data_IF_805486076518
#
_entry.id   IF_805486076518
#
_cell.length_a   1.000
_cell.length_b   1.000
_cell.length_c   1.000
_cell.angle_alpha   90.00
_cell.angle_beta   90.00
_cell.angle_gamma   90.00
#
_symmetry.space_group_name_H-M   'P 1'
#
loop_
_entity.id
_entity.type
_entity.pdbx_description
1 polymer ?
#
# COMPACT_ATOMS: atom_id res chain seq x y z
N UNK A 1 -28.86 24.16 8.57
CA UNK A 1 -28.04 23.62 8.34
C UNK A 1 -26.92 23.83 7.52
N UNK A 2 -26.09 24.95 7.22
CA UNK A 2 -25.12 25.64 6.05
C UNK A 2 -24.21 24.85 5.69
N UNK A 3 -24.38 24.78 4.37
CA UNK A 3 -22.99 24.13 3.39
C UNK A 3 -21.82 24.51 4.01
N UNK A 4 -21.27 24.48 4.12
CA UNK A 4 -19.88 25.20 4.69
C UNK A 4 -18.72 24.73 5.44
N UNK A 5 -18.89 23.49 6.15
CA UNK A 5 -17.80 22.76 6.64
C UNK A 5 -17.32 21.44 5.66
N UNK A 6 -17.44 21.14 4.61
CA UNK A 6 -16.77 20.74 4.17
C UNK A 6 -14.89 20.97 3.93
N UNK A 7 -13.91 20.46 4.21
CA UNK A 7 -12.84 20.40 5.28
C UNK A 7 -12.19 20.81 3.37
N UNK A 8 -11.11 21.60 3.36
CA UNK A 8 -10.60 21.67 1.58
C UNK A 8 -9.69 20.63 1.18
N UNK A 9 -10.23 19.77 0.14
CA UNK A 9 -9.10 18.41 0.04
C UNK A 9 -7.75 19.15 -0.89
N UNK A 10 -6.72 19.14 0.02
CA UNK A 10 -5.44 19.22 0.15
C UNK A 10 -4.98 20.08 -0.86
N UNK A 11 -4.80 20.82 -1.03
CA UNK A 11 -4.40 21.48 -2.76
C UNK A 11 -3.15 22.01 -3.15
N UNK A 12 -2.16 21.28 -3.44
CA UNK A 12 -0.71 21.51 -3.72
C UNK A 12 -0.02 22.55 -4.26
N UNK A 13 0.84 23.34 -4.00
CA UNK A 13 1.09 24.73 -4.70
C UNK A 13 2.18 23.53 -6.12
N UNK A 14 2.34 24.47 -6.82
CA UNK A 14 3.28 23.48 -8.02
C UNK A 14 4.76 23.71 -7.86
N UNK A 15 5.07 24.15 -6.67
CA UNK A 15 6.39 23.88 -5.93
C UNK A 15 6.35 22.56 -5.06
N UNK A 16 5.15 22.31 -4.41
CA UNK A 16 5.16 21.23 -3.50
C UNK A 16 4.70 20.12 -4.56
N UNK A 17 4.31 20.05 -5.63
CA UNK A 17 4.02 19.08 -6.08
C UNK A 17 5.28 18.89 -6.85
N UNK A 18 6.20 19.85 -7.20
CA UNK A 18 7.42 19.14 -8.11
C UNK A 18 8.62 18.73 -6.75
N UNK A 19 8.41 19.13 -5.78
CA UNK A 19 9.23 18.38 -4.91
C UNK A 19 8.95 17.47 -4.87
N UNK A 20 7.23 17.16 -3.95
CA UNK A 20 6.71 15.52 -4.27
C UNK A 20 7.06 14.19 -5.25
N UNK A 21 7.22 15.04 -6.19
CA UNK A 21 7.22 14.29 -7.73
C UNK A 21 8.64 13.87 -8.01
N UNK A 22 9.98 14.69 -7.70
CA UNK A 22 11.33 14.89 -7.95
C UNK A 22 11.26 15.04 -8.71
N UNK A 23 10.78 16.03 -9.41
CA UNK A 23 11.07 16.91 -10.97
C UNK A 23 11.13 18.30 -10.34
N UNK A 24 12.15 18.68 -11.23
CA UNK A 24 12.45 20.59 -11.27
C UNK A 24 10.74 21.13 -11.47
N UNK A 25 11.23 22.39 -11.18
CA UNK A 25 9.74 23.55 -11.17
C UNK A 25 9.22 23.85 -12.45
N UNK A 26 10.64 23.84 -13.10
CA UNK A 26 10.60 24.07 -14.75
C UNK A 26 10.24 23.24 -15.54
N UNK A 27 10.43 21.68 -14.86
CA UNK A 27 9.95 20.68 -15.80
C UNK A 27 8.18 20.17 -15.85
N UNK A 28 7.92 20.50 -14.35
CA UNK A 28 6.52 20.54 -14.42
C UNK A 28 5.72 22.11 -14.98
N UNK A 29 6.43 23.09 -15.46
CA UNK A 29 6.44 24.13 -16.08
C UNK A 29 6.13 24.01 -17.73
N UNK A 30 6.93 23.68 -18.13
CA UNK A 30 7.14 22.70 -19.48
C UNK A 30 6.26 21.86 -19.79
N UNK A 31 5.59 20.92 -19.12
CA UNK A 31 4.78 19.90 -19.28
C UNK A 31 3.27 20.78 -19.25
N UNK A 32 2.47 21.45 -18.42
CA UNK A 32 1.64 22.51 -18.41
C UNK A 32 1.71 23.38 -20.24
N UNK A 33 3.03 24.07 -20.27
CA UNK A 33 2.94 25.02 -21.68
C UNK A 33 2.98 24.32 -22.85
N UNK A 34 4.00 22.89 -22.81
CA UNK A 34 4.29 22.36 -23.86
C UNK A 34 3.25 21.26 -24.25
N UNK A 35 2.66 20.75 -23.54
CA UNK A 35 1.92 19.35 -23.52
C UNK A 35 0.26 19.75 -23.18
N UNK A 36 0.14 21.13 -22.40
CA UNK A 36 -1.77 21.43 -21.91
C UNK A 36 -2.30 20.24 -20.54
N UNK A 37 -0.74 19.81 -19.79
CA UNK A 37 -1.06 19.30 -18.40
C UNK A 37 -1.72 19.98 -17.63
N UNK A 38 -2.54 20.78 -17.44
CA UNK A 38 -2.97 21.62 -16.42
C UNK A 38 -3.87 21.28 -15.33
N UNK A 39 -3.86 21.06 -13.95
CA UNK A 39 -4.42 20.94 -13.14
C UNK A 39 -6.43 21.29 -12.88
N UNK A 40 -6.44 20.27 -12.04
CA UNK A 40 -7.97 20.35 -12.24
C UNK A 40 -9.20 21.41 -11.73
N UNK A 41 -9.64 22.39 -12.01
CA UNK A 41 -10.24 23.07 -11.71
C UNK A 41 -10.35 24.49 -11.22
N UNK A 42 -9.11 25.32 -12.01
CA UNK A 42 -8.15 25.96 -11.70
C UNK A 42 -8.47 27.49 -12.95
N UNK A 43 -9.54 27.88 -12.79
CA UNK A 43 -9.53 29.66 -13.45
C UNK A 43 -9.03 30.45 -12.52
N UNK A 44 -7.97 30.60 -12.55
CA UNK A 44 -6.89 31.44 -11.42
C UNK A 44 -6.19 31.86 -12.17
N UNK A 45 -4.99 33.14 -11.13
CA UNK A 45 -3.70 33.15 -11.34
C UNK A 45 -2.48 32.38 -10.56
N UNK A 46 -3.27 31.32 -9.58
CA UNK A 46 -2.44 30.57 -8.58
C UNK A 46 -3.27 29.24 -8.96
N UNK A 47 -2.25 28.12 -9.66
CA UNK A 47 -2.47 26.66 -10.06
C UNK A 47 -2.16 25.92 -8.58
N UNK A 48 -3.54 25.23 -8.10
CA UNK A 48 -3.65 24.73 -7.01
C UNK A 48 -3.90 23.12 -7.63
N UNK A 49 -3.30 21.91 -7.37
CA UNK A 49 -3.30 20.55 -7.75
C UNK A 49 -4.11 19.99 -6.69
N UNK A 50 -4.73 19.19 -7.43
CA UNK A 50 -5.56 18.09 -6.32
C UNK A 50 -4.72 16.86 -5.94
N UNK A 51 -4.96 15.81 -5.52
CA UNK A 51 -4.53 14.69 -5.00
C UNK A 51 -4.30 13.72 -6.52
N UNK A 52 -5.59 13.99 -7.20
CA UNK A 52 -5.97 13.32 -8.73
C UNK A 52 -4.47 13.81 -9.54
N UNK A 53 -4.39 15.15 -9.76
CA UNK A 53 -3.59 15.78 -10.27
C UNK A 53 -1.95 15.42 -10.05
N UNK A 54 -1.62 15.41 -8.96
CA UNK A 54 -0.49 14.68 -8.35
C UNK A 54 -0.13 13.54 -8.98
N UNK A 55 -1.36 12.66 -8.63
CA UNK A 55 -0.88 11.14 -9.20
C UNK A 55 -0.90 11.03 -10.78
N UNK A 56 -1.34 11.81 -11.83
CA UNK A 56 -1.65 11.82 -13.20
C UNK A 56 -0.12 12.78 -13.46
N UNK A 57 0.33 13.30 -12.86
CA UNK A 57 1.64 13.78 -13.33
C UNK A 57 2.87 12.91 -12.68
N UNK A 58 2.60 12.01 -11.64
CA UNK A 58 3.15 10.56 -11.14
C UNK A 58 3.24 10.08 -12.28
N UNK A 59 2.15 9.84 -13.03
CA UNK A 59 1.87 8.81 -13.64
C UNK A 59 2.67 9.02 -14.91
N UNK A 60 2.48 10.57 -15.56
CA UNK A 60 3.07 11.11 -16.63
C UNK A 60 5.17 10.98 -16.24
N UNK A 61 5.49 11.18 -14.88
CA UNK A 61 6.84 11.06 -14.72
C UNK A 61 7.36 9.37 -15.39
N UNK A 62 6.82 8.68 -14.92
CA UNK A 62 6.69 7.20 -14.81
C UNK A 62 7.27 6.46 -16.37
N UNK A 63 5.72 7.03 -16.63
CA UNK A 63 6.13 6.57 -17.89
C UNK A 63 7.38 7.11 -18.81
N UNK A 64 7.28 8.33 -18.58
CA UNK A 64 9.28 9.14 -19.47
C UNK A 64 10.39 8.24 -19.05
N UNK A 65 9.92 7.83 -17.27
CA UNK A 65 11.21 7.17 -16.67
C UNK A 65 11.38 5.60 -17.86
N UNK A 66 10.78 5.29 -18.09
CA UNK A 66 10.18 3.59 -18.78
C UNK A 66 10.96 4.04 -20.26
N UNK A 67 10.82 5.11 -20.96
CA UNK A 67 11.56 5.25 -22.18
C UNK A 67 10.51 6.14 -22.94
N UNK A 68 8.85 6.19 -22.41
CA UNK A 68 7.82 6.91 -23.36
C UNK A 68 8.36 8.52 -23.61
N UNK A 69 8.13 9.18 -25.05
CA UNK A 69 8.34 10.43 -24.94
C UNK A 69 7.43 11.08 -24.27
N UNK A 70 8.23 12.24 -23.51
CA UNK A 70 6.86 12.94 -23.22
C UNK A 70 5.85 13.66 -23.82
N UNK A 71 5.70 13.58 -25.03
CA UNK A 71 4.31 14.48 -25.93
C UNK A 71 3.50 12.94 -25.80
N UNK A 72 3.93 11.74 -25.90
CA UNK A 72 3.06 10.50 -25.80
C UNK A 72 2.66 10.03 -24.05
N UNK A 73 3.18 10.13 -23.20
CA UNK A 73 3.25 10.26 -21.83
C UNK A 73 1.97 11.20 -22.01
N UNK A 74 2.44 12.67 -22.42
CA UNK A 74 1.48 13.31 -21.73
C UNK A 74 0.29 12.89 -22.98
N UNK A 75 0.21 12.98 -23.32
CA UNK A 75 -1.24 11.89 -24.66
C UNK A 75 -1.81 10.99 -23.79
N UNK A 76 -0.79 10.07 -23.10
CA UNK A 76 -1.49 9.08 -22.11
C UNK A 76 -2.02 9.79 -20.99
N UNK A 77 -1.71 9.92 -20.10
CA UNK A 77 -2.63 10.72 -19.19
C UNK A 77 -3.41 11.92 -19.81
N UNK A 78 -3.58 12.34 -20.86
CA UNK A 78 -4.62 13.64 -21.32
C UNK A 78 -5.55 12.66 -21.83
N UNK A 79 -5.48 11.48 -22.85
CA UNK A 79 -6.52 10.45 -23.49
C UNK A 79 -7.38 9.18 -22.33
N UNK A 80 -6.68 9.39 -20.96
CA UNK A 80 -7.53 8.77 -19.94
C UNK A 80 -8.86 10.08 -19.49
N UNK A 81 -8.75 11.48 -19.75
CA UNK A 81 -9.76 12.08 -19.83
C UNK A 81 -10.88 12.06 -21.30
N UNK A 82 -10.22 11.07 -22.31
CA UNK A 82 -11.29 11.56 -23.53
C UNK A 82 -12.31 10.15 -23.53
N UNK A 83 -11.77 9.14 -22.59
CA UNK A 83 -12.57 7.82 -22.45
C UNK A 83 -12.79 7.31 -21.06
N UNK A 84 -12.77 7.95 -20.16
CA UNK A 84 -13.18 7.39 -18.25
C UNK A 84 -14.10 9.27 -18.14
N UNK A 85 -15.81 8.30 -18.22
CA UNK A 85 -16.25 8.71 -16.94
C UNK A 85 -15.33 8.07 -15.64
N UNK A 86 -14.83 8.80 -14.82
CA UNK A 86 -14.01 7.44 -13.63
C UNK A 86 -15.05 6.57 -13.13
N UNK A 87 -14.68 5.82 -13.00
CA UNK A 87 -15.44 4.10 -12.96
C UNK A 87 -15.98 4.63 -11.85
N UNK A 88 -17.12 4.80 -11.43
CA UNK A 88 -17.47 5.64 -10.16
C UNK A 88 -17.71 4.15 -9.21
N UNK A 89 -18.03 4.46 -8.28
CA UNK A 89 -18.52 3.25 -7.12
C UNK A 89 -19.82 2.67 -7.24
N UNK A 90 -20.87 3.12 -8.27
CA UNK A 90 -22.01 2.79 -8.42
C UNK A 90 -21.92 1.83 -9.76
N UNK A 91 -21.11 2.17 -10.60
CA UNK A 91 -20.38 0.97 -11.94
C UNK A 91 -20.52 -0.02 -11.13
N UNK A 92 -19.26 -0.09 -10.73
CA UNK A 92 -18.72 -1.35 -10.05
C UNK A 92 -19.89 -2.08 -8.75
N UNK A 93 -20.54 -1.56 -8.29
CA UNK A 93 -21.50 -2.31 -7.58
C UNK A 93 -22.69 -2.81 -8.46
N UNK A 94 -23.01 -2.10 -9.24
CA UNK A 94 -24.60 -2.66 -10.48
C UNK A 94 -23.62 -3.26 -11.14
N UNK A 95 -22.11 -3.82 -11.44
CA UNK A 95 -21.72 -4.86 -12.22
C UNK A 95 -21.31 -6.25 -11.43
N UNK A 96 -20.99 -5.57 -10.09
CA UNK A 96 -21.47 -6.77 -8.60
C UNK A 96 -22.95 -7.38 -8.38
N UNK A 97 -23.83 -6.54 -8.28
CA UNK A 97 -25.28 -6.77 -8.37
C UNK A 97 -25.42 -7.81 -9.53
N UNK A 98 -24.73 -7.36 -10.83
CA UNK A 98 -25.46 -8.02 -12.23
C UNK A 98 -24.48 -9.67 -11.93
N UNK A 99 -23.86 -9.97 -11.32
CA UNK A 99 -22.88 -11.03 -11.02
C UNK A 99 -21.64 -10.95 -11.97
N UNK A 100 -21.70 -10.06 -12.93
CA UNK A 100 -20.76 -9.89 -13.61
C UNK A 100 -19.23 -9.32 -13.28
N UNK A 101 -18.47 -10.97 -12.86
CA UNK A 101 -16.94 -11.28 -12.42
C UNK A 101 -16.01 -10.59 -13.32
N UNK A 102 -16.50 -10.29 -14.32
CA UNK A 102 -15.13 -9.98 -15.44
C UNK A 102 -15.33 -8.13 -15.66
N UNK A 103 -16.47 -8.09 -15.92
CA UNK A 103 -16.36 -6.44 -15.69
C UNK A 103 -15.89 -5.92 -14.14
N UNK A 104 -16.32 -6.89 -13.47
CA UNK A 104 -15.99 -6.21 -12.07
C UNK A 104 -14.69 -6.39 -11.77
N UNK A 105 -13.60 -7.28 -12.32
CA UNK A 105 -12.00 -7.54 -12.67
C UNK A 105 -11.38 -6.46 -13.41
N UNK A 106 -12.12 -5.86 -14.59
CA UNK A 106 -11.62 -5.22 -15.51
C UNK A 106 -11.66 -3.92 -14.58
N UNK A 107 -12.82 -3.35 -13.88
CA UNK A 107 -13.04 -1.87 -13.61
C UNK A 107 -12.29 -1.84 -12.39
N UNK A 108 -11.72 -2.66 -11.66
CA UNK A 108 -10.99 -2.48 -10.67
C UNK A 108 -9.06 -2.53 -11.09
N UNK A 109 -8.94 -3.52 -12.25
CA UNK A 109 -7.49 -3.27 -12.83
C UNK A 109 -7.72 -2.13 -13.35
N UNK A 110 -8.24 -1.62 -14.43
CA UNK A 110 -8.39 -0.46 -14.83
C UNK A 110 -7.58 0.81 -13.62
N UNK A 111 -8.54 0.80 -12.55
CA UNK A 111 -8.78 1.88 -11.30
C UNK A 111 -7.32 1.77 -11.02
N UNK A 112 -6.71 0.57 -10.39
CA UNK A 112 -5.43 0.19 -10.29
C UNK A 112 -4.38 0.82 -11.21
N UNK A 113 -4.39 0.13 -12.24
CA UNK A 113 -3.07 0.89 -13.39
C UNK A 113 -3.43 2.31 -13.66
N UNK A 114 -4.54 3.12 -13.47
CA UNK A 114 -4.87 4.37 -13.83
C UNK A 114 -4.00 5.06 -12.73
N UNK A 115 -4.60 5.07 -11.39
CA UNK A 115 -4.10 5.87 -9.89
C UNK A 115 -3.57 5.42 -9.16
N UNK A 116 -3.07 3.50 -8.86
CA UNK A 116 -1.99 2.76 -7.96
C UNK A 116 -3.08 2.35 -7.17
N UNK A 117 -2.64 1.47 -6.60
CA UNK A 117 -3.43 0.42 -5.82
C UNK A 117 -3.89 0.97 -4.16
N UNK A 118 -3.38 2.23 -3.20
CA UNK A 118 -4.05 2.76 -2.23
C UNK A 118 -4.86 3.58 -3.10
N UNK A 119 -4.60 4.20 -4.24
CA UNK A 119 -6.12 4.96 -4.25
C UNK A 119 -7.01 4.03 -5.02
N UNK A 120 -7.10 3.27 -5.89
CA UNK A 120 -8.09 2.30 -6.29
C UNK A 120 -9.02 1.92 -5.00
N UNK A 121 -8.20 1.19 -4.02
CA UNK A 121 -8.41 0.94 -3.06
C UNK A 121 -9.28 1.19 -2.16
N UNK A 122 -8.50 3.14 -1.97
CA UNK A 122 -9.85 3.93 -0.74
C UNK A 122 -10.73 4.84 -1.33
N UNK A 123 -10.56 5.06 -3.03
CA UNK A 123 -11.76 5.59 -3.49
C UNK A 123 -12.84 4.24 -4.44
N UNK A 124 -12.49 3.38 -4.49
CA UNK A 124 -12.87 2.60 -5.46
C UNK A 124 -13.37 1.15 -4.64
N UNK A 125 -12.46 0.35 -4.53
CA UNK A 125 -12.68 -0.98 -4.22
C UNK A 125 -13.25 -1.17 -2.65
N UNK A 126 -13.09 -0.45 -1.78
CA UNK A 126 -13.24 -0.14 0.05
C UNK A 126 -14.88 0.04 -0.29
N UNK A 127 -15.01 1.37 -0.92
CA UNK A 127 -16.28 2.33 -0.98
C UNK A 127 -17.48 1.37 -1.53
N UNK A 128 -17.35 0.33 -2.63
CA UNK A 128 -18.07 -0.64 -3.02
C UNK A 128 -18.11 -1.76 -2.37
N UNK A 129 -17.36 -2.58 -1.77
CA UNK A 129 -17.46 -3.31 -0.51
C UNK A 129 -18.51 -2.66 0.25
N UNK A 130 -18.29 -1.63 0.67
CA UNK A 130 -19.39 -0.59 2.01
C UNK A 130 -20.60 -0.59 1.80
N UNK A 131 -20.77 -0.62 0.02
CA UNK A 131 -22.10 -0.36 -0.48
C UNK A 131 -22.95 -2.08 -0.77
N UNK A 132 -22.01 -2.57 -0.95
CA UNK A 132 -22.62 -3.76 -1.13
C UNK A 132 -22.91 -4.77 -0.24
N UNK A 133 -22.22 -4.79 0.62
CA UNK A 133 -22.42 -4.69 2.41
C UNK A 133 -23.80 -4.52 2.87
N UNK A 134 -23.97 -3.19 2.73
CA UNK A 134 -25.18 -2.36 3.04
C UNK A 134 -26.16 -2.77 2.58
N UNK A 135 -26.15 -3.08 1.23
CA UNK A 135 -27.38 -3.83 0.36
C UNK A 135 -27.64 -5.41 0.90
N UNK A 136 -26.75 -6.17 1.28
CA UNK A 136 -26.93 -7.07 1.64
C UNK A 136 -27.61 -7.18 3.42
N UNK A 137 -27.27 -6.30 4.31
CA UNK A 137 -28.10 -6.04 5.35
C UNK A 137 -29.61 -5.40 5.35
N UNK A 138 -30.14 -5.32 4.35
CA UNK A 138 -31.26 -4.89 3.62
C UNK A 138 -31.38 -6.52 2.83
N UNK A 139 -31.26 -7.36 2.49
CA UNK A 139 -31.74 -8.03 2.19
C UNK A 139 -30.48 -9.55 2.10
N UNK A 140 -30.46 -10.24 2.92
CA UNK A 140 -30.07 -11.41 2.95
C UNK A 140 -29.52 -12.80 1.67
N UNK A 141 -30.32 -12.59 1.10
CA UNK A 141 -30.49 -13.67 -0.29
C UNK A 141 -29.48 -12.73 -1.56
N UNK A 142 -29.10 -11.60 -1.33
CA UNK A 142 -27.67 -10.76 -2.13
C UNK A 142 -26.60 -11.34 -1.85
N UNK A 143 -26.06 -12.06 -1.17
CA UNK A 143 -24.72 -12.05 -0.82
C UNK A 143 -23.72 -12.50 -2.00
N UNK A 144 -24.17 -13.53 -3.13
CA UNK A 144 -23.76 -12.90 -3.93
C UNK A 144 -22.89 -11.99 -4.62
N UNK A 145 -23.34 -10.96 -4.69
CA UNK A 145 -23.02 -9.47 -4.91
C UNK A 145 -21.33 -9.64 -4.26
N UNK A 146 -21.36 -9.68 -2.90
CA UNK A 146 -20.88 -9.17 -1.80
C UNK A 146 -19.23 -10.69 -2.13
N UNK A 147 -19.63 -11.58 -2.22
CA UNK A 147 -18.76 -12.62 -2.99
C UNK A 147 -17.98 -12.54 -4.67
N UNK A 148 -19.01 -11.80 -5.44
CA UNK A 148 -18.20 -11.31 -6.60
C UNK A 148 -17.62 -9.97 -6.07
N UNK A 149 -17.80 -8.93 -6.37
CA UNK A 149 -16.88 -8.20 -5.93
C UNK A 149 -15.66 -8.40 -5.05
N UNK A 150 -15.41 -9.13 -3.68
CA UNK A 150 -14.62 -9.50 -3.01
C UNK A 150 -13.63 -10.41 -3.96
N UNK A 151 -14.03 -11.40 -4.32
CA UNK A 151 -13.13 -12.03 -5.39
C UNK A 151 -12.77 -11.68 -6.48
N UNK A 152 -13.25 -10.14 -7.55
CA UNK A 152 -12.95 -10.00 -7.97
C UNK A 152 -11.61 -8.68 -7.88
N UNK A 153 -12.12 -7.75 -6.34
CA UNK A 153 -10.84 -7.14 -6.30
C UNK A 153 -9.88 -7.97 -5.53
N UNK A 154 -9.80 -9.15 -5.46
CA UNK A 154 -8.46 -10.00 -5.02
C UNK A 154 -7.65 -10.44 -5.83
N UNK A 155 -8.91 -10.56 -7.50
CA UNK A 155 -8.76 -11.30 -8.03
C UNK A 155 -7.13 -10.00 -9.08
N UNK A 156 -7.90 -9.02 -8.76
CA UNK A 156 -7.22 -7.76 -9.83
C UNK A 156 -6.16 -7.37 -8.78
N UNK A 157 -6.26 -6.96 -7.31
CA UNK A 157 -4.52 -6.79 -6.66
C UNK A 157 -3.42 -8.29 -6.77
N UNK A 158 -4.05 -9.52 -6.59
CA UNK A 158 -2.87 -10.58 -7.53
C UNK A 158 -2.23 -10.22 -8.96
N UNK A 159 -2.80 -9.73 -9.63
CA UNK A 159 -2.40 -9.18 -11.18
C UNK A 159 -1.11 -7.79 -10.74
N UNK A 160 -1.29 -7.38 -9.91
CA UNK A 160 -0.09 -6.32 -9.60
C UNK A 160 1.61 -6.42 -9.87
N UNK A 161 2.01 -5.84 -10.19
CA UNK A 161 3.78 -6.39 -10.62
C UNK A 161 4.89 -5.07 -10.17
N UNK A 162 5.30 -5.10 -9.24
CA UNK A 162 6.14 -4.39 -8.82
C UNK A 162 7.44 -4.57 -9.61
N UNK A 163 8.50 -3.76 -9.36
CA UNK A 163 9.87 -3.32 -9.61
C UNK A 163 10.54 -5.29 -8.94
N UNK A 164 11.35 -6.05 -9.73
CA UNK A 164 12.34 -7.12 -8.79
C UNK A 164 12.91 -6.13 -7.23
N UNK A 165 12.71 -7.34 -6.29
CA UNK A 165 13.13 -7.04 -5.13
C UNK A 165 14.82 -6.69 -5.09
N UNK A 166 15.46 -6.04 -4.22
CA UNK A 166 16.86 -5.87 -4.12
C UNK A 166 17.07 -7.19 -3.22
N UNK A 167 18.02 -7.66 -3.45
CA UNK A 167 19.06 -8.74 -2.28
C UNK A 167 18.93 -8.53 -0.95
N UNK A 168 19.11 -6.97 -0.57
CA UNK A 168 19.06 -6.50 0.68
C UNK A 168 17.60 -6.66 1.50
N UNK A 169 16.21 -6.24 0.20
CA UNK A 169 15.16 -5.80 0.90
C UNK A 169 14.38 -7.08 1.62
N UNK A 170 14.36 -6.74 3.45
CA UNK A 170 13.97 -7.92 4.12
C UNK A 170 12.54 -8.06 3.55
N UNK A 171 11.53 -9.04 3.85
CA UNK A 171 10.13 -8.87 3.43
C UNK A 171 9.31 -8.30 4.33
N UNK A 172 8.05 -7.88 4.25
CA UNK A 172 6.98 -7.63 5.17
C UNK A 172 6.02 -8.67 5.44
N UNK A 173 5.75 -9.18 6.77
CA UNK A 173 5.46 -10.52 6.87
C UNK A 173 3.61 -9.96 7.12
N UNK A 174 2.55 -9.87 6.85
CA UNK A 174 1.01 -9.51 7.06
C UNK A 174 0.34 -10.88 7.49
N UNK A 175 0.02 -11.26 8.28
CA UNK A 175 -1.30 -11.97 9.31
C UNK A 175 -2.51 -10.99 9.55
N UNK A 176 -3.95 -11.53 8.81
CA UNK A 176 -4.97 -11.65 10.32
C UNK A 176 -4.36 -12.61 11.26
N UNK A 177 -4.86 -11.81 12.27
CA UNK A 177 -5.09 -12.67 13.23
C UNK A 177 -6.00 -13.57 13.67
N UNK A 178 -6.04 -14.51 14.57
CA UNK A 178 -7.02 -15.80 14.86
C UNK A 178 -8.38 -15.57 14.85
N UNK A 179 -9.20 -16.10 14.20
CA UNK A 179 -10.24 -16.05 13.64
C UNK A 179 -11.05 -14.64 12.79
N UNK A 180 -9.80 -14.37 12.67
CA UNK A 180 -10.05 -13.13 11.89
C UNK A 180 -9.86 -13.50 10.01
N UNK A 181 -10.79 -12.65 9.41
CA UNK A 181 -11.52 -13.56 8.02
C UNK A 181 -11.67 -12.26 7.17
N UNK A 182 -11.45 -10.86 7.33
CA UNK A 182 -11.15 -10.21 6.52
C UNK A 182 -10.15 -9.92 5.76
N UNK A 183 -9.86 -10.79 4.28
CA UNK A 183 -8.43 -10.30 4.22
C UNK A 183 -8.14 -9.05 3.02
N UNK A 184 -9.32 -8.84 2.62
CA UNK A 184 -8.86 -8.11 1.59
C UNK A 184 -7.98 -6.81 1.84
N UNK A 185 -8.19 -6.05 2.81
CA UNK A 185 -7.07 -5.06 3.31
C UNK A 185 -6.09 -5.69 3.57
N UNK A 186 -5.67 -6.56 4.00
CA UNK A 186 -4.29 -7.23 3.99
C UNK A 186 -3.66 -7.57 2.53
N UNK A 187 -4.30 -8.37 1.44
CA UNK A 187 -4.24 -8.10 0.18
C UNK A 187 -3.92 -6.89 -0.80
N UNK A 188 -4.41 -6.11 0.07
CA UNK A 188 -4.65 -4.30 -0.53
C UNK A 188 -3.28 -3.99 -0.72
N UNK A 189 -2.47 -4.03 1.24
CA UNK A 189 -1.55 -3.79 1.83
C UNK A 189 -0.47 -4.68 0.98
N UNK A 190 -0.59 -6.19 0.54
CA UNK A 190 0.26 -6.81 -0.11
C UNK A 190 0.68 -6.10 -1.48
N UNK A 191 -0.31 -6.04 -2.28
CA UNK A 191 -0.17 -4.76 -3.75
C UNK A 191 0.03 -3.84 -3.46
N UNK A 192 -0.23 -3.03 -2.75
CA UNK A 192 0.68 -2.14 -2.40
C UNK A 192 2.25 -1.60 -2.37
N UNK A 193 2.35 -2.88 -1.28
CA UNK A 193 4.30 -3.22 -1.19
C UNK A 193 4.96 -3.75 -2.21
N UNK A 194 4.07 -4.51 -2.57
CA UNK A 194 4.52 -4.78 -4.34
C UNK A 194 4.86 -3.86 -4.89
N UNK A 195 4.12 -2.99 -5.68
CA UNK A 195 3.75 -1.75 -6.42
C UNK A 195 5.28 -0.91 -5.84
N UNK A 196 5.53 -0.89 -4.95
CA UNK A 196 6.62 -0.19 -4.57
C UNK A 196 8.11 -1.09 -4.24
N UNK A 197 8.16 -2.21 -4.58
CA UNK A 197 8.99 -3.10 -4.98
C UNK A 197 9.70 -3.77 -3.41
N UNK A 198 8.82 -3.56 -2.49
CA UNK A 198 8.86 -4.02 -1.01
C UNK A 198 8.13 -6.01 -1.65
N UNK A 199 8.98 -6.98 -0.93
CA UNK A 199 8.62 -8.49 -1.12
C UNK A 199 7.67 -8.11 0.03
N UNK A 200 6.58 -9.47 0.06
CA UNK A 200 5.60 -9.75 1.20
C UNK A 200 5.94 -11.28 1.18
N UNK A 201 5.34 -11.54 2.61
CA UNK A 201 5.09 -12.83 2.75
C UNK A 201 3.65 -12.60 3.51
N UNK A 202 2.27 -12.93 2.63
CA UNK A 202 1.17 -13.29 3.39
C UNK A 202 0.70 -14.74 4.06
N UNK A 203 0.49 -15.09 5.29
CA UNK A 203 -0.17 -15.66 5.98
C UNK A 203 -1.01 -16.26 5.81
N UNK A 204 -2.21 -15.47 5.37
CA UNK A 204 -3.98 -15.37 5.10
C UNK A 204 -4.58 -15.22 6.27
N UNK A 205 -5.43 -15.20 6.16
CA UNK A 205 -7.10 -15.60 7.25
C UNK A 205 -6.65 -16.01 8.71
N UNK A 206 -7.17 -15.58 9.70
CA UNK A 206 -7.21 -16.56 11.20
C UNK A 206 -5.81 -17.23 11.28
N UNK A 207 -4.74 -16.71 11.25
CA UNK A 207 -3.46 -17.39 11.46
C UNK A 207 -3.29 -17.29 12.84
N UNK A 208 -2.70 -18.86 13.44
CA UNK A 208 -2.93 -18.83 14.80
C UNK A 208 -2.02 -18.15 15.50
N UNK A 209 -1.62 -17.67 16.38
CA UNK A 209 -0.60 -17.13 17.14
C UNK A 209 0.42 -18.10 17.30
N UNK A 210 0.46 -19.12 17.63
CA UNK A 210 1.60 -20.25 17.27
C UNK A 210 2.69 -20.45 15.85
N UNK A 211 1.27 -19.71 15.21
CA UNK A 211 1.80 -19.99 13.29
C UNK A 211 2.41 -18.63 13.02
N UNK A 212 2.01 -17.67 13.55
CA UNK A 212 2.69 -16.15 13.78
C UNK A 212 4.44 -16.44 14.33
N UNK A 213 4.36 -17.02 15.44
CA UNK A 213 5.10 -17.37 16.08
C UNK A 213 6.73 -17.83 15.18
N UNK A 214 6.07 -19.01 14.69
CA UNK A 214 6.74 -20.26 14.08
C UNK A 214 7.06 -19.81 12.58
N UNK A 215 6.59 -18.42 11.51
CA UNK A 215 6.68 -17.84 10.87
C UNK A 215 7.93 -16.73 11.19
N UNK A 216 8.22 -16.48 12.06
CA UNK A 216 8.66 -15.28 12.26
C UNK A 216 9.97 -15.83 12.32
N UNK A 217 10.58 -16.98 13.49
CA UNK A 217 11.51 -17.93 14.03
C UNK A 217 12.30 -18.30 12.19
N UNK A 218 11.57 -18.08 11.34
CA UNK A 218 12.25 -18.76 9.73
C UNK A 218 12.15 -17.76 8.80
N UNK A 219 11.15 -16.57 8.90
CA UNK A 219 11.55 -15.29 7.73
C UNK A 219 12.06 -14.50 8.19
N UNK A 220 12.69 -13.86 8.95
CA UNK A 220 13.26 -12.74 9.42
C UNK A 220 13.17 -11.24 8.89
N UNK A 221 11.39 -11.33 9.01
CA UNK A 221 10.75 -10.36 8.30
C UNK A 221 11.46 -8.48 8.53
N UNK A 222 11.15 -7.53 7.94
CA UNK A 222 11.86 -6.32 7.95
C UNK A 222 10.68 -5.77 8.72
N UNK A 223 9.52 -5.49 8.62
CA UNK A 223 8.34 -5.56 9.88
C UNK A 223 7.36 -6.90 9.51
N UNK A 224 6.50 -6.58 10.45
CA UNK A 224 5.15 -7.44 10.78
C UNK A 224 3.86 -6.73 10.55
N UNK A 225 3.07 -6.73 10.10
CA UNK A 225 2.08 -6.26 10.47
C UNK A 225 0.41 -7.21 10.83
N UNK A 226 -0.08 -6.78 11.53
CA UNK A 226 -1.53 -7.41 11.94
C UNK A 226 -2.58 -7.60 11.92
N UNK A 227 -3.64 -7.67 11.42
CA UNK A 227 -4.63 -6.99 10.96
C UNK A 227 -5.76 -7.96 11.89
N UNK A 228 -6.47 -6.95 12.16
CA UNK A 228 -7.80 -6.88 13.03
C UNK A 228 -9.35 -5.97 12.53
N UNK A 229 -10.48 -6.58 11.67
CA UNK A 229 -11.48 -5.93 11.66
C UNK A 229 -12.21 -5.45 12.83
N UNK A 230 -12.66 -6.49 13.54
CA UNK A 230 -13.56 -6.62 14.72
C UNK A 230 -12.68 -6.12 16.07
N UNK A 231 -13.21 -5.81 16.92
CA UNK A 231 -12.58 -5.64 18.37
C UNK A 231 -12.51 -7.60 19.17
N UNK A 232 -12.94 -7.70 18.24
CA UNK A 232 -13.31 -9.44 18.91
C UNK A 232 -11.93 -10.79 18.58
N UNK A 233 -11.78 -10.35 17.54
CA UNK A 233 -10.75 -10.76 16.88
C UNK A 233 -8.65 -9.96 17.32
N UNK A 234 -9.14 -8.40 18.02
CA UNK A 234 -7.87 -8.29 18.39
C UNK A 234 -6.95 -9.19 18.94
N UNK A 235 -6.67 -10.29 19.23
CA UNK A 235 -5.48 -11.39 20.26
C UNK A 235 -4.61 -10.87 20.36
N UNK A 236 -4.45 -10.28 21.45
CA UNK A 236 -3.07 -10.00 22.36
C UNK A 236 -2.02 -11.20 22.20
N UNK A 237 -2.49 -12.16 22.13
CA UNK A 237 -1.37 -13.49 22.26
C UNK A 237 -0.69 -12.97 20.67
N UNK A 238 -1.10 -12.82 19.57
CA UNK A 238 -0.36 -12.70 18.48
C UNK A 238 0.10 -11.71 18.47
N UNK A 239 -0.04 -10.58 19.37
CA UNK A 239 0.90 -9.42 19.54
C UNK A 239 2.09 -9.78 20.36
N UNK A 240 1.78 -10.38 21.48
CA UNK A 240 3.02 -11.34 22.41
C UNK A 240 3.87 -11.88 21.56
N UNK A 241 3.40 -12.91 20.35
CA UNK A 241 3.91 -13.61 19.52
C UNK A 241 4.72 -12.94 18.48
N UNK A 242 3.81 -11.93 18.11
CA UNK A 242 4.77 -10.93 17.16
C UNK A 242 5.73 -9.95 17.98
N UNK A 243 5.48 -9.67 18.91
CA UNK A 243 6.75 -9.08 20.10
C UNK A 243 7.74 -9.82 20.39
N UNK A 244 7.92 -11.03 19.71
CA UNK A 244 9.22 -11.94 20.31
C UNK A 244 10.06 -11.11 19.70
N UNK A 245 9.59 -10.83 18.34
CA UNK A 245 10.83 -11.09 16.95
C UNK A 245 11.19 -9.18 17.28
N UNK A 246 12.24 -9.13 17.26
CA UNK A 246 13.07 -7.61 16.59
C UNK A 246 12.47 -6.67 15.38
N UNK A 247 11.64 -7.45 14.71
CA UNK A 247 11.12 -6.71 13.94
C UNK A 247 10.25 -5.98 14.14
N UNK A 248 9.68 -4.62 13.54
CA UNK A 248 8.61 -3.48 14.27
C UNK A 248 7.31 -4.04 13.63
N UNK A 249 6.58 -4.19 14.79
CA UNK A 249 5.34 -4.62 14.32
C UNK A 249 4.45 -3.31 14.38
N UNK A 250 3.51 -3.64 13.44
CA UNK A 250 2.42 -2.84 12.88
C UNK A 250 1.00 -3.76 12.82
N UNK A 251 0.16 -2.92 13.87
CA UNK A 251 -1.26 -3.05 14.14
C UNK A 251 -2.53 -2.63 13.10
N UNK A 252 -3.46 -3.07 12.38
CA UNK A 252 -3.33 -2.50 11.25
C UNK A 252 -5.09 -2.84 11.45
N UNK A 253 -5.78 -2.27 10.92
CA UNK A 253 -7.74 -1.90 11.58
C UNK A 253 -7.96 -2.02 12.40
N UNK A 254 -9.29 -1.66 12.45
CA UNK A 254 -10.33 -0.50 13.53
C UNK A 254 -10.32 -1.63 14.86
N UNK A 255 -10.10 -3.30 14.53
CA UNK A 255 -9.94 -3.93 15.98
C UNK A 255 -8.98 -3.34 16.53
N UNK A 256 -7.91 -3.35 16.38
CA UNK A 256 -7.04 -2.40 17.57
C UNK A 256 -7.21 -0.94 18.47
N UNK A 257 -8.44 -0.31 18.21
CA UNK A 257 -9.16 0.77 18.72
C UNK A 257 -8.56 0.95 19.61
N UNK A 258 -9.44 -0.12 20.46
CA UNK A 258 -9.63 -0.10 21.70
C UNK A 258 -9.07 -0.59 22.79
N UNK A 259 -7.27 -1.25 22.36
CA UNK A 259 -6.60 -2.09 22.88
C UNK A 259 -5.35 -1.05 23.62
N UNK A 260 -4.87 -1.07 24.33
CA UNK A 260 -4.16 -0.09 25.06
C UNK A 260 -2.83 -0.35 25.35
N UNK A 261 -1.56 -0.28 24.16
CA UNK A 261 -0.54 -0.92 24.09
C UNK A 261 0.62 -0.64 24.95
N UNK A 262 0.30 0.30 26.24
CA UNK A 262 1.12 0.49 26.94
C UNK A 262 1.81 -1.17 28.20
N UNK A 263 0.60 -2.14 28.02
CA UNK A 263 0.99 -3.02 28.95
C UNK A 263 1.29 -4.67 28.25
N UNK A 264 2.13 -4.57 26.86
CA UNK A 264 1.88 -5.56 26.09
C UNK A 264 3.13 -6.09 26.36
N UNK A 265 4.42 -6.42 27.12
CA UNK A 265 5.38 -6.81 27.60
C UNK A 265 6.41 -6.01 27.46
N UNK A 266 7.68 -6.73 27.68
CA UNK A 266 8.91 -5.63 28.19
C UNK A 266 9.63 -5.86 26.99
N UNK A 267 9.31 -6.19 25.59
CA UNK A 267 9.70 -5.46 24.52
C UNK A 267 10.35 -4.51 24.53
N UNK A 268 11.25 -4.34 23.69
CA UNK A 268 12.07 -2.48 23.83
C UNK A 268 11.44 -1.56 22.74
N UNK A 269 10.85 -2.65 21.50
CA UNK A 269 9.73 -1.14 21.08
C UNK A 269 8.16 -1.66 21.49
N UNK A 270 7.67 -0.71 21.41
CA UNK A 270 6.19 -0.62 21.54
C UNK A 270 5.31 -0.78 20.53
N UNK A 271 4.35 -1.61 20.20
CA UNK A 271 3.30 -2.08 18.95
C UNK A 271 3.03 -0.57 18.11
N UNK A 272 3.27 -0.38 16.85
CA UNK A 272 2.72 0.58 16.43
C UNK A 272 1.04 0.78 15.68
N UNK A 273 0.29 0.94 16.37
CA UNK A 273 -0.91 1.55 15.44
C UNK A 273 -0.88 1.76 13.99
N UNK A 274 -1.51 2.15 13.02
CA UNK A 274 -1.54 2.16 11.83
C UNK A 274 -3.41 2.70 11.46
N UNK A 275 -3.61 3.88 10.94
CA UNK A 275 -4.78 4.08 10.83
C UNK A 275 -5.49 3.88 9.70
N UNK A 276 -4.71 3.65 8.43
CA UNK A 276 -4.84 3.88 6.88
C UNK A 276 -4.16 2.92 6.12
N UNK A 277 -3.95 2.56 4.82
CA UNK A 277 -3.55 1.86 4.05
C UNK A 277 -1.72 2.33 3.58
N UNK A 278 -2.02 3.91 2.78
CA UNK A 278 -1.09 4.54 2.81
C UNK A 278 0.00 4.57 4.41
N UNK A 279 -0.81 4.87 5.19
CA UNK A 279 0.17 4.98 6.95
C UNK A 279 0.57 3.63 6.67
N UNK A 280 -0.03 2.48 6.95
CA UNK A 280 0.47 0.96 6.70
C UNK A 280 1.78 0.73 5.71
N UNK A 281 1.46 1.12 4.51
CA UNK A 281 2.53 1.22 3.43
C UNK A 281 3.85 1.78 3.85
N UNK A 282 3.52 3.42 4.38
CA UNK A 282 4.56 4.19 4.66
C UNK A 282 5.45 3.65 6.20
N UNK A 283 4.65 3.23 6.76
CA UNK A 283 5.21 2.55 8.24
C UNK A 283 6.29 0.88 7.70
N UNK A 284 5.11 0.00 6.54
CA UNK A 284 6.02 -1.23 6.62
C UNK A 284 7.06 -0.96 5.90
N UNK A 285 6.93 -0.06 4.89
CA UNK A 285 8.52 0.16 3.60
C UNK A 285 9.36 0.52 4.40
N UNK A 286 10.48 -0.53 4.71
CA UNK A 286 11.86 0.17 5.33
C UNK A 286 12.43 1.28 4.49
N UNK A 287 13.04 1.97 5.57
CA UNK A 287 13.84 3.37 5.11
C UNK A 287 14.98 2.62 3.85
N UNK A 288 15.16 3.10 3.03
CA UNK A 288 16.09 3.37 1.85
C UNK A 288 17.51 2.91 2.84
N UNK A 289 18.15 1.74 3.09
CA UNK A 289 19.73 1.82 3.52
C UNK A 289 20.60 3.10 2.79
N UNK A 290 20.29 4.29 3.33
CA UNK A 290 21.32 5.00 3.20
C UNK A 290 22.74 4.41 3.85
N UNK A 291 23.78 4.25 2.37
CA UNK A 291 25.07 3.54 2.31
C UNK A 291 25.66 3.62 3.51
N UNK A 292 25.45 2.20 4.10
CA UNK A 292 26.23 2.23 5.56
C UNK A 292 27.41 3.27 5.26
N UNK A 293 27.43 4.12 6.44
CA UNK A 293 28.83 4.47 6.58
C UNK A 293 29.43 3.66 6.86
N UNK A 294 30.96 3.30 6.43
CA UNK A 294 31.60 2.17 6.78
C UNK A 294 32.95 2.49 8.49
N UNK A 295 31.91 3.45 8.89
CA UNK A 295 32.73 4.05 10.07
C UNK A 295 32.10 3.14 11.33
N UNK A 296 33.23 2.14 11.68
CA UNK A 296 33.67 1.67 13.04
C UNK A 296 32.87 0.05 13.04
N UNK A 297 33.48 -0.92 12.38
CA UNK A 297 33.53 -2.03 12.93
C UNK A 297 34.26 -1.81 13.74
N UNK A 298 33.83 -2.43 15.46
CA UNK A 298 34.73 -2.58 16.40
C UNK A 298 35.72 -3.23 16.03
N UNK A 299 37.31 -3.19 16.55
CA UNK A 299 38.26 -3.60 16.72
C UNK A 299 38.41 -5.08 16.83
N UNK A 300 37.05 -5.92 17.64
CA UNK A 300 37.35 -6.92 17.65
C UNK A 300 36.73 -8.08 16.64
N UNK A 301 35.37 -7.15 15.79
CA UNK A 301 34.58 -7.63 15.14
C UNK A 301 35.60 -7.60 13.52
N UNK A 302 36.54 -6.86 13.59
CA UNK A 302 37.73 -6.67 12.41
C UNK A 302 38.51 -7.84 12.24
N UNK A 303 38.70 -8.08 13.74
CA UNK A 303 39.71 -9.33 14.32
C UNK A 303 39.36 -10.41 13.87
N UNK A 304 37.85 -10.66 14.16
CA UNK A 304 36.93 -11.96 13.58
C UNK A 304 36.68 -12.28 12.53
N UNK A 305 36.88 -11.31 11.52
CA UNK A 305 36.29 -11.23 10.01
C UNK A 305 38.13 -11.84 9.15
N UNK A 306 39.17 -10.83 9.90
CA UNK A 306 40.61 -11.21 9.49
C UNK A 306 40.46 -13.14 9.76
N UNK A 307 40.52 -13.53 11.02
CA UNK A 307 40.64 -14.80 11.63
C UNK A 307 39.50 -15.73 10.32
N UNK A 308 38.55 -15.54 10.42
CA UNK A 308 37.65 -16.35 9.36
C UNK A 308 38.15 -15.99 7.94
N UNK A 309 38.51 -15.40 7.01
CA UNK A 309 38.91 -15.35 6.09
C UNK A 309 40.43 -15.94 5.95
N UNK A 310 41.55 -16.02 7.15
CA UNK A 310 42.83 -16.79 6.73
C UNK A 310 42.50 -18.34 7.34
N UNK A 311 40.93 -18.87 7.75
CA UNK A 311 40.69 -19.93 7.56
C UNK A 311 40.59 -20.44 6.27
N UNK A 312 39.49 -19.90 5.70
CA UNK A 312 39.16 -20.04 4.24
C UNK A 312 40.16 -20.33 3.35
N UNK A 313 41.28 -19.45 3.45
CA UNK A 313 42.49 -19.63 2.89
C UNK A 313 43.43 -20.75 2.53
N UNK A 314 43.40 -21.41 3.93
CA UNK A 314 43.90 -22.75 3.99
C UNK A 314 43.36 -23.88 3.38
N UNK A 315 42.33 -24.11 2.93
CA UNK A 315 41.11 -24.99 3.11
C UNK A 315 41.72 -25.59 1.19
N UNK A 316 42.08 -24.52 0.76
CA UNK A 316 42.45 -24.19 -0.88
C UNK A 316 44.47 -24.77 -1.16
N UNK A 317 44.57 -25.91 -0.55
CA UNK A 317 46.09 -26.27 -1.34
C UNK A 317 45.78 -27.61 -0.77
#
# INVERSE_FOLDING_TARGET
MTAEDREPEAAWSAGAVARHLQIAESTLRSWHRRYGVEPHGAPGRYRRYTRGDVARLRRMRDLIATGMLPSEAARAITQTRGANGSVDVGTLVHAAQDLDTARCVALVADAISANGVVMAWDTLCRPALIAVDAAQAANPACVDGEHVLSWAVLAALHRVVGPPPTASTRPVLLACVPGEHHTLPVEALAAALIEVGVPVRVLGAATPSASIAHALQHSRPGSVVLWSQCRETADREAVRAAGSSTAPLLLAGPGWSHLRLAHLGPSTRSPRRVADLQEALMAATPPPMTSMDHRRLSPREAARAATEARVRGRDVM
#
